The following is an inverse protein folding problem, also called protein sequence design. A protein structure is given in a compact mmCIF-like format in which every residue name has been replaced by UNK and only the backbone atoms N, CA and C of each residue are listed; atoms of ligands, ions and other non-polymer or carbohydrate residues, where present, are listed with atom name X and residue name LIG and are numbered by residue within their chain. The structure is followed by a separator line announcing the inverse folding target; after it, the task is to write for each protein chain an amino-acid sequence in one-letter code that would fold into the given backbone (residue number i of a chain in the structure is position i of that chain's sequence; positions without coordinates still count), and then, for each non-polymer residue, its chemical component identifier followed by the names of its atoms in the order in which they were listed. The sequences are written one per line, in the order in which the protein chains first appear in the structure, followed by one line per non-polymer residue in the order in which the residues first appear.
data_IF_777206174410
#
_entry.id   IF_777206174410
#
_cell.length_a   1.000
_cell.length_b   1.000
_cell.length_c   1.000
_cell.angle_alpha   90.00
_cell.angle_beta   90.00
_cell.angle_gamma   90.00
#
_symmetry.space_group_name_H-M   'P 1'
#
loop_
_entity.id
_entity.type
_entity.pdbx_description
1 polymer ?
#
# COMPACT_ATOMS: atom_id res chain seq x y z
N UNK A 1 -10.01 -5.48 -12.64
CA UNK A 1 -9.63 -4.35 -12.26
C UNK A 1 -10.17 -3.00 -12.02
N UNK A 2 -10.41 -2.53 -11.34
CA UNK A 2 -11.41 -1.14 -11.34
C UNK A 2 -10.85 -0.09 -12.48
N UNK A 3 -11.86 0.73 -13.08
CA UNK A 3 -11.14 1.46 -13.97
C UNK A 3 -10.57 2.80 -13.60
N UNK A 4 -9.41 3.12 -13.86
CA UNK A 4 -8.79 4.42 -13.32
C UNK A 4 -8.10 5.44 -14.17
N UNK A 5 -8.65 5.09 -15.18
CA UNK A 5 -8.42 5.90 -16.40
C UNK A 5 -8.60 7.73 -16.53
N UNK A 6 -9.46 7.87 -15.51
CA UNK A 6 -9.98 9.28 -15.34
C UNK A 6 -9.01 10.21 -14.08
N UNK A 7 -8.50 9.15 -13.24
CA UNK A 7 -7.15 9.61 -12.18
C UNK A 7 -6.08 9.95 -13.12
N UNK A 8 -5.78 9.30 -13.63
CA UNK A 8 -4.29 9.39 -15.02
C UNK A 8 -4.57 10.54 -16.15
N UNK A 9 -5.70 10.66 -16.14
CA UNK A 9 -6.17 11.59 -17.25
C UNK A 9 -6.45 13.45 -16.39
N UNK A 10 -6.28 13.03 -14.51
CA UNK A 10 -6.10 14.32 -13.96
C UNK A 10 -5.54 14.40 -13.29
N UNK A 11 -4.76 13.75 -12.94
CA UNK A 11 -3.61 13.74 -11.85
C UNK A 11 -2.04 13.53 -12.64
N UNK A 12 -1.06 14.17 -12.44
CA UNK A 12 0.44 13.85 -12.84
C UNK A 12 0.71 12.88 -11.72
N UNK A 13 1.88 12.44 -11.74
CA UNK A 13 2.70 11.34 -10.47
C UNK A 13 2.72 12.48 -9.47
N UNK A 14 2.99 11.57 -8.24
CA UNK A 14 2.75 12.40 -6.77
C UNK A 14 4.17 12.19 -6.61
N UNK A 15 4.23 13.23 -5.35
CA UNK A 15 5.80 13.29 -4.75
C UNK A 15 5.33 12.44 -3.32
N UNK A 16 3.96 12.39 -3.05
CA UNK A 16 3.97 11.87 -1.95
C UNK A 16 2.38 10.74 -1.45
N UNK A 17 2.49 9.51 -1.56
CA UNK A 17 1.56 8.99 -1.25
C UNK A 17 1.04 8.57 0.09
N UNK A 18 0.03 8.52 0.60
CA UNK A 18 -0.34 8.94 2.00
C UNK A 18 -1.61 7.82 1.98
N UNK A 19 -1.57 6.78 2.43
CA UNK A 19 -2.55 5.89 2.94
C UNK A 19 -2.64 5.32 4.42
N UNK A 20 -4.09 5.96 4.83
CA UNK A 20 -4.73 5.40 6.37
C UNK A 20 -5.59 4.23 6.35
N UNK A 21 -5.56 3.25 5.10
CA UNK A 21 -6.35 2.38 5.37
C UNK A 21 -5.80 1.38 6.05
N UNK A 22 -6.73 0.37 7.04
CA UNK A 22 -6.45 -0.44 7.70
C UNK A 22 -8.09 -1.47 7.07
N UNK A 23 -7.71 -3.03 7.85
CA UNK A 23 -8.69 -3.93 7.02
C UNK A 23 -9.58 -3.87 8.53
N UNK A 24 -11.18 -4.68 8.03
CA UNK A 24 -12.04 -4.81 8.72
C UNK A 24 -11.46 -5.78 9.97
N UNK A 25 -10.72 -5.32 11.08
CA UNK A 25 -10.46 -5.94 12.21
C UNK A 25 -11.43 -7.40 12.52
N UNK A 26 -10.56 -8.16 12.50
CA UNK A 26 -11.87 -9.44 13.08
C UNK A 26 -11.04 -10.27 14.37
N UNK A 27 -9.96 -9.13 14.81
CA UNK A 27 -9.48 -9.78 15.97
C UNK A 27 -8.96 -11.03 16.84
N UNK A 28 -8.83 -11.81 15.38
CA UNK A 28 -7.75 -12.80 14.72
C UNK A 28 -6.69 -12.59 14.27
N UNK A 29 -5.53 -12.53 15.10
CA UNK A 29 -3.84 -11.88 14.18
C UNK A 29 -3.83 -12.55 13.07
N UNK A 30 -3.51 -13.61 12.65
CA UNK A 30 -3.49 -14.01 11.62
C UNK A 30 -4.23 -13.54 10.42
N UNK A 31 -5.19 -13.46 10.72
CA UNK A 31 -6.39 -13.35 9.88
C UNK A 31 -6.26 -11.59 9.57
N UNK A 32 -6.03 -10.99 10.62
CA UNK A 32 -5.83 -9.54 10.24
C UNK A 32 -4.83 -8.98 9.52
N UNK A 33 -3.55 -9.71 9.78
CA UNK A 33 -2.31 -9.71 9.37
C UNK A 33 -2.15 -10.08 8.06
N UNK A 34 -3.11 -11.40 7.18
CA UNK A 34 -3.33 -11.80 6.27
C UNK A 34 -4.17 -10.28 5.09
N UNK A 35 -5.45 -9.75 5.88
CA UNK A 35 -6.37 -8.92 5.41
C UNK A 35 -5.20 -7.62 4.80
N UNK A 36 -4.17 -7.49 5.71
CA UNK A 36 -3.32 -6.19 5.89
C UNK A 36 -2.44 -6.41 4.41
N UNK A 37 -1.94 -7.32 4.40
CA UNK A 37 -1.16 -7.60 3.04
C UNK A 37 -1.77 -7.86 1.66
N UNK A 38 -3.18 -8.15 1.79
CA UNK A 38 -3.74 -7.39 0.73
C UNK A 38 -3.87 -5.99 0.44
N UNK A 39 -4.19 -5.43 1.52
CA UNK A 39 -4.17 -3.68 1.40
C UNK A 39 -2.54 -3.13 1.21
N UNK A 40 -1.84 -3.77 1.29
CA UNK A 40 -0.13 -3.28 1.38
C UNK A 40 -0.25 -3.82 -0.48
N UNK A 41 -0.63 -4.83 -1.20
CA UNK A 41 0.00 -4.98 -2.50
C UNK A 41 -1.28 -3.82 -2.59
N UNK A 42 -2.21 -3.80 -2.84
CA UNK A 42 -3.33 -2.74 -3.51
C UNK A 42 -2.63 -1.18 -3.63
N UNK A 43 -1.87 -0.82 -2.50
CA UNK A 43 -1.26 -0.10 -2.04
C UNK A 43 0.47 0.78 -3.12
N UNK A 44 1.30 -0.55 -3.17
CA UNK A 44 2.29 -0.67 -3.79
C UNK A 44 1.58 -0.75 -5.46
N UNK A 45 0.69 -0.95 -6.03
CA UNK A 45 0.00 -0.91 -7.02
C UNK A 45 -0.39 0.42 -7.79
N UNK A 46 -0.84 1.07 -6.27
CA UNK A 46 -1.02 2.17 -6.80
C UNK A 46 0.28 3.35 -6.78
N UNK A 47 1.01 2.93 -5.95
CA UNK A 47 2.41 3.54 -6.12
C UNK A 47 2.67 3.34 -6.98
N UNK A 48 2.98 2.29 -7.87
CA UNK A 48 3.68 1.73 -9.44
C UNK A 48 3.41 2.75 -10.15
N UNK A 49 1.93 3.55 -10.34
CA UNK A 49 1.48 3.77 -11.73
C UNK A 49 1.28 5.59 -10.88
N UNK A 50 1.32 5.38 -9.73
CA UNK A 50 1.28 6.81 -9.25
C UNK A 50 2.03 7.88 -8.76
N UNK A 51 3.13 7.61 -8.10
CA UNK A 51 4.49 7.79 -7.40
C UNK A 51 5.49 8.05 -8.60
N UNK A 52 6.15 9.19 -8.16
CA UNK A 52 7.35 9.34 -9.08
C UNK A 52 8.29 9.16 -8.36
N UNK A 53 10.04 8.93 -9.33
CA UNK A 53 10.90 8.44 -8.80
C UNK A 53 11.32 9.41 -7.66
N UNK A 54 11.39 8.78 -6.48
CA UNK A 54 12.35 9.74 -5.36
C UNK A 54 10.94 10.29 -4.43
N UNK A 55 9.99 9.47 -4.71
CA UNK A 55 8.60 9.76 -4.25
C UNK A 55 8.18 9.37 -2.77
N UNK A 56 7.49 9.86 -2.00
CA UNK A 56 7.46 9.00 -0.47
C UNK A 56 6.48 8.54 -0.88
N UNK A 57 6.13 7.64 0.06
CA UNK A 57 4.65 6.45 0.39
C UNK A 57 4.92 6.50 2.03
N UNK A 58 3.83 7.01 2.63
CA UNK A 58 3.69 6.85 4.20
C UNK A 58 2.63 5.99 4.29
N UNK A 59 2.33 5.32 5.25
CA UNK A 59 1.07 4.15 4.93
C UNK A 59 0.92 3.98 7.06
N UNK A 60 -0.12 3.69 7.13
CA UNK A 60 -0.64 2.91 8.24
C UNK A 60 -0.17 1.43 8.39
N UNK A 61 0.45 0.76 9.40
CA UNK A 61 0.63 -0.41 9.60
C UNK A 61 1.06 -0.89 10.41
N UNK A 62 0.33 -2.32 10.56
CA UNK A 62 0.06 -3.15 12.63
C UNK A 62 1.25 -4.02 12.42
N UNK A 63 2.22 -3.78 13.21
CA UNK A 63 3.59 -4.63 13.20
C UNK A 63 2.73 -6.10 14.11
N UNK A 64 3.44 -7.12 13.35
CA UNK A 64 2.85 -8.64 13.82
C UNK A 64 3.52 -9.52 13.00
N UNK A 65 3.05 -10.59 12.66
CA UNK A 65 3.67 -11.86 11.75
C UNK A 65 4.03 -11.40 10.62
N UNK A 66 3.41 -10.35 9.84
CA UNK A 66 3.99 -10.31 8.42
C UNK A 66 5.09 -9.06 8.59
N UNK A 67 5.23 -8.66 9.43
CA UNK A 67 6.14 -7.02 9.58
C UNK A 67 7.52 -7.83 8.60
N UNK A 68 8.06 -8.74 8.99
CA UNK A 68 9.43 -9.17 8.38
C UNK A 68 9.50 -9.03 6.70
N UNK A 69 7.80 -9.53 6.15
CA UNK A 69 7.36 -9.63 4.70
C UNK A 69 7.36 -8.26 4.14
N UNK A 70 6.75 -7.89 5.16
CA UNK A 70 6.31 -6.50 4.46
C UNK A 70 7.41 -5.64 4.06
N UNK A 71 8.28 -5.36 5.30
CA UNK A 71 9.92 -4.96 4.84
C UNK A 71 10.64 -5.06 3.81
N UNK A 72 10.78 -6.86 3.51
CA UNK A 72 11.18 -7.17 2.36
C UNK A 72 10.92 -6.47 1.43
N UNK A 73 9.23 -6.75 1.01
CA UNK A 73 8.63 -6.36 0.13
C UNK A 73 8.34 -4.80 -0.33
N UNK A 74 8.73 -4.09 0.62
CA UNK A 74 8.53 -2.41 0.18
C UNK A 74 10.51 -2.08 0.06
N UNK A 75 11.30 -3.02 0.45
CA UNK A 75 12.88 -2.83 0.04
C UNK A 75 13.00 -3.12 -1.59
N UNK A 76 11.98 -3.96 -1.77
CA UNK A 76 11.95 -3.94 -3.32
C UNK A 76 11.61 -3.33 -4.16
N UNK A 77 10.86 -2.30 -3.58
CA UNK A 77 9.92 -1.59 -4.49
C UNK A 77 10.61 -0.17 -4.50
N UNK A 78 11.37 0.20 -3.61
CA UNK A 78 11.55 1.70 -3.13
C UNK A 78 13.16 1.58 -2.62
#
# INVERSE_FOLDING_TARGET
MADRSQIYAKMNKADLVLSDIAPNISGIEDVDQANFVEILESILSICSDLLKINGVLVMKFFIGSSYDFFKRKAETVF
#
